data_IF_052883902238
#
_entry.id   IF_052883902238
#
_cell.length_a   1.000
_cell.length_b   1.000
_cell.length_c   1.000
_cell.angle_alpha   90.00
_cell.angle_beta   90.00
_cell.angle_gamma   90.00
#
_symmetry.space_group_name_H-M   'P 1'
#
loop_
_entity.id
_entity.type
_entity.pdbx_description
1 polymer ?
#
# COMPACT_ATOMS: atom_id res chain seq x y z
N UNK A 1 -32.62 -29.87 -7.00
CA UNK A 1 -32.35 -30.00 -5.33
C UNK A 1 -30.70 -30.57 -5.67
N UNK A 2 -29.63 -29.73 -5.80
CA UNK A 2 -28.14 -30.12 -6.00
C UNK A 2 -27.85 -30.48 -4.41
N UNK A 3 -27.31 -31.48 -4.22
CA UNK A 3 -26.41 -31.99 -2.96
C UNK A 3 -25.28 -30.89 -2.79
N UNK A 4 -24.94 -30.31 -1.96
CA UNK A 4 -24.04 -29.55 -1.29
C UNK A 4 -22.99 -30.51 -0.74
N UNK A 5 -21.80 -30.74 -0.82
CA UNK A 5 -20.99 -31.77 -0.02
C UNK A 5 -20.09 -30.69 0.05
N UNK A 6 -20.43 -30.33 1.45
CA UNK A 6 -19.49 -30.09 2.41
C UNK A 6 -18.21 -31.09 2.75
N UNK A 7 -17.08 -31.24 2.05
CA UNK A 7 -16.06 -32.74 2.50
C UNK A 7 -14.89 -31.65 3.07
N UNK A 8 -15.26 -31.13 4.12
CA UNK A 8 -14.30 -30.60 5.04
C UNK A 8 -13.09 -31.89 5.40
N UNK A 9 -12.64 -32.42 4.90
CA UNK A 9 -11.67 -33.35 5.29
C UNK A 9 -10.72 -32.73 6.45
N UNK A 10 -11.21 -33.97 7.84
CA UNK A 10 -9.59 -33.11 8.66
C UNK A 10 -8.50 -34.59 8.36
N UNK A 11 -7.94 -33.49 8.29
CA UNK A 11 -6.41 -34.10 8.43
C UNK A 11 -5.22 -34.02 7.06
N UNK A 12 -5.26 -33.41 6.44
CA UNK A 12 -4.24 -33.00 5.67
C UNK A 12 -3.65 -31.48 5.47
N UNK A 13 -2.67 -31.02 5.86
CA UNK A 13 -2.33 -29.40 6.10
C UNK A 13 -2.31 -29.09 4.87
N UNK A 14 -2.98 -27.59 4.14
CA UNK A 14 -2.77 -27.06 3.54
C UNK A 14 -2.32 -26.31 2.57
N UNK A 15 -1.08 -26.70 3.39
CA UNK A 15 0.45 -26.27 2.73
C UNK A 15 1.82 -27.43 3.15
N UNK A 16 2.75 -27.61 2.40
CA UNK A 16 3.72 -28.33 2.46
C UNK A 16 4.91 -27.82 3.13
N UNK A 17 5.50 -28.43 3.87
CA UNK A 17 6.97 -28.16 4.31
C UNK A 17 7.78 -27.27 3.31
N UNK A 18 7.90 -27.49 2.60
CA UNK A 18 8.61 -26.80 1.30
C UNK A 18 7.89 -25.49 1.24
N UNK A 19 6.64 -25.48 1.27
CA UNK A 19 5.35 -24.05 1.07
C UNK A 19 6.09 -23.30 2.25
N UNK A 20 6.04 -23.48 3.35
CA UNK A 20 6.40 -22.96 4.67
C UNK A 20 7.79 -22.63 4.76
N UNK A 21 8.73 -23.34 4.19
CA UNK A 21 10.08 -22.70 4.41
C UNK A 21 9.91 -21.88 2.88
N UNK A 22 9.60 -21.96 1.70
CA UNK A 22 9.57 -20.72 1.00
C UNK A 22 8.97 -19.47 1.36
N UNK A 23 7.68 -19.56 2.16
CA UNK A 23 6.96 -18.58 2.45
C UNK A 23 7.79 -17.54 3.51
N UNK A 24 8.29 -18.15 4.35
CA UNK A 24 9.57 -18.10 5.65
C UNK A 24 10.48 -16.76 5.03
N UNK A 25 11.23 -17.54 4.14
CA UNK A 25 12.32 -17.33 3.40
C UNK A 25 11.63 -15.50 2.44
N UNK A 26 10.56 -15.51 1.69
CA UNK A 26 9.92 -14.73 1.20
C UNK A 26 9.80 -13.61 2.48
N UNK A 27 9.22 -14.11 3.18
CA UNK A 27 8.89 -12.50 4.28
C UNK A 27 10.51 -12.42 5.17
N UNK A 28 11.29 -12.67 5.20
CA UNK A 28 12.38 -12.48 5.25
C UNK A 28 13.38 -11.52 4.51
N UNK A 29 12.90 -12.01 2.80
CA UNK A 29 13.73 -11.17 1.87
C UNK A 29 12.81 -9.64 1.48
N UNK A 30 11.30 -10.00 1.57
CA UNK A 30 10.52 -9.14 1.86
C UNK A 30 10.38 -8.01 3.38
N UNK A 31 10.45 -7.57 4.46
CA UNK A 31 10.31 -7.45 5.46
C UNK A 31 9.33 -6.31 6.01
N UNK A 32 8.34 -6.12 6.35
CA UNK A 32 6.93 -5.45 6.61
C UNK A 32 7.32 -3.59 6.30
N UNK A 33 7.20 -2.61 5.18
CA UNK A 33 7.26 -1.72 5.38
C UNK A 33 5.99 -0.20 5.90
N UNK A 34 6.02 0.15 6.77
CA UNK A 34 4.77 1.07 6.77
C UNK A 34 4.63 2.03 5.73
N UNK A 35 3.89 1.67 5.21
CA UNK A 35 3.50 2.64 4.24
C UNK A 35 2.62 3.80 4.68
N UNK A 36 2.78 5.05 5.01
CA UNK A 36 1.93 6.27 5.29
C UNK A 36 1.47 6.64 4.25
N UNK A 37 0.34 6.99 4.44
CA UNK A 37 -0.44 7.96 3.22
C UNK A 37 -0.51 8.81 3.66
N UNK A 38 0.05 9.91 3.28
CA UNK A 38 -0.08 11.27 3.85
C UNK A 38 -1.26 11.78 3.03
N UNK A 39 -2.33 12.05 4.22
CA UNK A 39 -3.45 12.61 3.91
C UNK A 39 -4.04 13.92 4.15
N UNK A 40 -4.35 15.06 3.51
CA UNK A 40 -4.29 16.72 3.77
C UNK A 40 -6.24 16.27 4.67
N UNK A 41 -6.56 17.36 4.97
CA UNK A 41 -7.86 17.46 6.00
C UNK A 41 -9.03 17.27 5.20
N UNK A 42 -8.57 17.53 3.81
CA UNK A 42 -9.99 17.22 2.59
C UNK A 42 -10.03 15.90 2.15
N UNK A 43 -9.49 15.35 3.06
CA UNK A 43 -9.69 13.95 2.36
C UNK A 43 -8.51 13.21 1.59
N UNK A 44 -7.95 13.85 0.47
CA UNK A 44 -7.02 13.43 -0.05
C UNK A 44 -5.94 13.25 -0.22
N UNK A 45 -5.38 12.92 -0.79
CA UNK A 45 -3.38 12.64 -0.95
C UNK A 45 -2.73 14.10 -0.51
N UNK A 46 -2.18 13.73 0.32
CA UNK A 46 -0.74 15.32 0.33
C UNK A 46 0.31 14.78 -0.21
N UNK A 47 0.22 15.73 -1.46
CA UNK A 47 -0.22 17.37 -1.29
C UNK A 47 -1.37 17.09 -2.80
N UNK A 48 -2.65 17.73 -1.88
CA UNK A 48 -3.86 17.75 -2.58
C UNK A 48 -4.12 18.98 -3.39
N UNK A 49 -4.51 19.02 -4.34
CA UNK A 49 -4.28 20.21 -5.51
C UNK A 49 -4.52 21.29 -5.22
N UNK A 50 -4.96 21.95 -3.87
CA UNK A 50 -5.30 23.01 -3.49
C UNK A 50 -3.88 23.49 -2.71
N UNK A 51 -2.79 22.66 -2.17
CA UNK A 51 -1.82 22.65 -1.27
C UNK A 51 -0.54 22.56 -2.60
N UNK A 52 -0.91 21.93 -3.46
CA UNK A 52 0.18 21.82 -4.64
C UNK A 52 0.27 23.43 -5.50
N UNK A 53 -1.09 23.90 -5.29
CA UNK A 53 -1.21 25.55 -5.66
C UNK A 53 -0.87 26.04 -4.99
N UNK A 54 -1.00 26.14 -3.33
CA UNK A 54 -0.09 27.02 -2.97
C UNK A 54 1.07 27.43 -2.70
N UNK A 55 1.91 26.33 -3.01
CA UNK A 55 3.21 25.34 -2.65
C UNK A 55 4.12 26.47 -4.37
N UNK A 56 3.18 26.14 -5.50
CA UNK A 56 3.71 27.04 -6.55
C UNK A 56 3.79 28.70 -6.50
N UNK A 57 2.75 29.42 -5.93
CA UNK A 57 2.21 30.52 -5.27
C UNK A 57 3.59 31.18 -4.33
N UNK A 58 3.66 30.06 -3.85
CA UNK A 58 4.89 30.43 -2.51
C UNK A 58 5.97 31.00 -3.49
N UNK A 59 6.51 29.58 -4.40
CA UNK A 59 7.94 29.46 -4.71
C UNK A 59 7.53 30.76 -6.25
N UNK A 60 6.71 31.02 -6.42
CA UNK A 60 6.94 32.28 -7.42
C UNK A 60 7.20 33.53 -6.77
N UNK A 61 6.45 33.49 -5.53
CA UNK A 61 6.94 34.93 -5.08
C UNK A 61 8.13 34.80 -4.70
N UNK A 62 8.50 33.57 -4.03
CA UNK A 62 10.19 33.82 -3.15
C UNK A 62 10.91 33.94 -4.72
N UNK A 63 11.05 33.21 -5.99
CA UNK A 63 11.33 33.42 -6.89
C UNK A 63 10.89 34.33 -8.07
N UNK A 64 10.78 35.32 -8.42
CA UNK A 64 9.86 35.89 -9.52
C UNK A 64 10.60 35.89 -10.79
N UNK A 65 12.41 35.49 -10.35
CA UNK A 65 13.05 35.55 -12.14
C UNK A 65 13.42 34.75 -12.58
N UNK A 66 13.00 33.13 -11.95
CA UNK A 66 13.08 31.39 -12.92
C UNK A 66 11.84 31.35 -13.72
N UNK A 67 11.83 31.56 -14.98
CA UNK A 67 11.01 30.88 -16.12
C UNK A 67 10.88 29.44 -15.58
N UNK A 68 9.10 29.31 -15.04
CA UNK A 68 9.11 28.00 -14.87
C UNK A 68 8.73 26.59 -16.03
#
# INVERSE_FOLDING_TARGET
MGERTDDTFPGEPFASAQDIEDADDILFAHPPRRVVRWLCGCGEDYPCPEVAFARLVKAAVINPDEPA
#
